data_IF_607674575490
#
_entry.id   IF_607674575490
#
_cell.length_a   1.000
_cell.length_b   1.000
_cell.length_c   1.000
_cell.angle_alpha   90.00
_cell.angle_beta   90.00
_cell.angle_gamma   90.00
#
_symmetry.space_group_name_H-M   'P 1'
#
loop_
_entity.id
_entity.type
_entity.pdbx_description
1 polymer ?
#
# COMPACT_ATOMS: atom_id res chain seq x y z
N UNK A 1 -12.76 -3.82 29.18
CA UNK A 1 -11.16 -4.61 28.68
C UNK A 1 -10.46 -3.37 28.22
N UNK A 2 -8.79 -3.69 28.70
CA UNK A 2 -8.43 -1.84 28.37
C UNK A 2 -7.67 -2.01 27.30
N UNK A 3 -8.19 -0.51 27.02
CA UNK A 3 -7.87 -0.63 25.65
C UNK A 3 -6.39 -0.77 24.90
N UNK A 4 -5.93 -1.96 24.55
CA UNK A 4 -5.08 -2.40 23.98
C UNK A 4 -5.02 -1.13 22.35
N UNK A 5 -4.33 -0.51 22.65
CA UNK A 5 -3.87 0.58 21.68
C UNK A 5 -2.40 -0.20 21.19
N UNK A 6 -1.97 -0.65 20.33
CA UNK A 6 -0.90 -1.27 19.44
C UNK A 6 -0.14 -0.11 19.85
N UNK A 7 1.02 -1.01 20.25
CA UNK A 7 2.09 -0.35 21.04
C UNK A 7 3.61 -0.63 20.32
N UNK A 8 4.21 0.33 19.84
CA UNK A 8 5.12 0.56 18.80
C UNK A 8 6.52 -0.42 18.86
N UNK A 9 6.27 -1.22 20.35
CA UNK A 9 7.50 -2.48 20.61
C UNK A 9 6.82 -3.46 20.36
N UNK A 10 5.44 -3.34 19.97
CA UNK A 10 4.73 -4.96 19.64
C UNK A 10 4.93 -4.45 18.38
N UNK A 11 5.12 -3.57 16.95
CA UNK A 11 5.11 -3.63 15.67
C UNK A 11 6.23 -4.33 15.40
N UNK A 12 5.72 -5.63 14.10
CA UNK A 12 6.22 -6.48 13.25
C UNK A 12 8.12 -6.03 13.13
N UNK A 13 8.72 -6.77 13.27
CA UNK A 13 9.95 -6.22 12.92
C UNK A 13 10.34 -6.56 11.49
N UNK A 14 10.69 -5.64 10.54
CA UNK A 14 11.10 -6.01 9.06
C UNK A 14 11.87 -6.95 8.65
N UNK A 15 11.79 -7.53 7.52
CA UNK A 15 12.50 -9.20 7.19
C UNK A 15 14.42 -9.01 7.44
N UNK A 16 14.59 -7.31 6.91
CA UNK A 16 15.72 -6.74 6.42
C UNK A 16 16.60 -6.02 8.12
N UNK A 17 15.24 -6.37 9.45
CA UNK A 17 15.90 -6.04 10.65
C UNK A 17 17.58 -6.57 10.88
N UNK A 18 18.55 -5.82 11.23
CA UNK A 18 18.16 -4.42 11.96
C UNK A 18 18.91 -2.95 10.51
N UNK A 19 18.81 -3.55 9.34
CA UNK A 19 19.20 -2.18 8.39
C UNK A 19 18.05 -1.81 8.07
N UNK A 20 17.98 0.00 7.72
CA UNK A 20 16.32 0.56 7.89
C UNK A 20 16.25 0.89 6.12
N UNK A 21 15.95 -0.29 5.40
CA UNK A 21 16.04 -0.51 4.06
C UNK A 21 14.24 0.59 3.57
N UNK A 22 13.52 0.13 4.42
CA UNK A 22 11.84 0.71 4.06
C UNK A 22 12.15 2.21 4.46
N UNK A 23 12.91 2.59 5.55
CA UNK A 23 13.22 4.26 5.21
C UNK A 23 14.36 4.87 4.51
N UNK A 24 14.97 4.19 4.45
CA UNK A 24 15.99 4.27 3.16
C UNK A 24 15.10 4.84 1.59
N UNK A 25 14.13 3.50 1.30
CA UNK A 25 13.74 3.99 0.09
C UNK A 25 12.92 4.88 0.05
N UNK A 26 12.20 5.11 1.30
CA UNK A 26 11.40 6.92 1.47
C UNK A 26 12.28 7.32 1.44
N UNK A 27 13.10 7.83 2.54
CA UNK A 27 14.47 9.25 1.85
C UNK A 27 14.12 8.86 0.31
N UNK A 28 14.93 8.16 -0.25
CA UNK A 28 15.33 8.54 -1.38
C UNK A 28 14.18 8.39 -2.66
N UNK A 29 13.36 8.06 -2.39
CA UNK A 29 12.06 8.41 -3.40
C UNK A 29 11.75 10.11 -2.77
N UNK A 30 11.48 10.37 -1.89
CA UNK A 30 11.03 11.90 -1.23
C UNK A 30 12.46 12.72 -1.90
N UNK A 31 14.22 12.51 -1.67
CA UNK A 31 14.75 12.97 -2.53
C UNK A 31 14.30 13.32 -4.33
N UNK A 32 14.16 12.09 -4.67
CA UNK A 32 14.04 12.44 -6.60
C UNK A 32 12.92 13.43 -6.44
N UNK A 33 11.84 12.79 -6.08
CA UNK A 33 10.83 13.98 -6.17
C UNK A 33 10.81 15.50 -5.86
N UNK A 34 11.59 15.52 -4.78
CA UNK A 34 12.22 17.17 -4.33
C UNK A 34 12.41 17.20 -6.09
N UNK A 35 13.90 17.29 -6.17
CA UNK A 35 14.66 16.65 -7.35
C UNK A 35 13.97 17.16 -8.38
N UNK A 36 12.92 16.48 -8.58
CA UNK A 36 12.09 16.26 -9.79
C UNK A 36 11.40 17.32 -10.33
N UNK A 37 11.11 18.61 -9.01
CA UNK A 37 10.46 19.64 -9.04
C UNK A 37 11.51 20.91 -9.34
N UNK A 38 12.67 20.45 -8.64
CA UNK A 38 14.11 21.56 -8.61
C UNK A 38 14.69 21.69 -9.86
N UNK A 39 15.00 20.32 -10.77
CA UNK A 39 16.31 20.39 -11.25
C UNK A 39 15.51 20.80 -13.12
N UNK A 40 14.29 20.24 -13.42
CA UNK A 40 13.65 21.47 -14.50
C UNK A 40 13.88 20.08 -15.51
N UNK A 41 12.99 20.36 -16.93
CA UNK A 41 12.18 19.97 -17.71
C UNK A 41 12.79 18.70 -18.73
N UNK A 42 13.63 18.28 -18.00
CA UNK A 42 14.08 17.00 -18.69
C UNK A 42 13.97 15.66 -18.22
N UNK A 43 14.21 15.85 -16.65
CA UNK A 43 14.40 14.67 -15.63
C UNK A 43 13.02 14.78 -14.73
N UNK A 44 12.27 15.85 -14.93
CA UNK A 44 10.84 16.06 -13.94
C UNK A 44 10.17 14.78 -14.16
N UNK A 45 10.08 14.15 -15.07
CA UNK A 45 9.15 12.52 -15.42
C UNK A 45 9.44 11.63 -14.46
N UNK A 46 10.58 11.10 -15.03
CA UNK A 46 11.06 10.24 -14.69
C UNK A 46 12.21 10.13 -12.93
N UNK A 47 11.99 11.18 -12.38
CA UNK A 47 12.77 11.42 -10.73
C UNK A 47 11.55 11.34 -10.54
N UNK A 48 10.18 11.73 -10.77
CA UNK A 48 8.61 11.67 -9.97
C UNK A 48 8.02 10.18 -10.41
N UNK A 49 8.49 9.40 -11.38
CA UNK A 49 7.69 8.29 -11.03
C UNK A 49 8.34 7.47 -10.34
N UNK A 50 9.83 7.37 -10.47
CA UNK A 50 11.13 6.54 -9.33
C UNK A 50 10.69 7.11 -8.08
N UNK A 51 10.23 7.94 -7.62
CA UNK A 51 9.94 8.80 -5.78
C UNK A 51 8.89 8.23 -5.81
N UNK A 52 7.98 8.61 -6.58
CA UNK A 52 6.47 7.49 -6.51
C UNK A 52 6.74 5.78 -6.04
N UNK A 53 7.70 5.57 -6.97
CA UNK A 53 7.32 3.99 -7.26
C UNK A 53 8.00 3.44 -5.47
N UNK A 54 9.22 4.17 -5.63
CA UNK A 54 9.76 3.62 -4.28
C UNK A 54 8.91 4.01 -2.98
N UNK A 55 8.00 5.18 -2.59
CA UNK A 55 7.87 5.40 -1.52
C UNK A 55 6.33 4.15 -1.69
N UNK A 56 5.80 4.29 -2.79
CA UNK A 56 4.75 3.22 -2.67
C UNK A 56 4.82 1.56 -2.51
N UNK A 57 6.15 1.52 -3.21
CA UNK A 57 6.94 0.32 -2.85
C UNK A 57 7.20 -0.04 -1.51
N UNK A 58 7.74 0.83 -0.57
CA UNK A 58 8.21 0.92 0.63
C UNK A 58 6.96 0.63 1.65
N UNK A 59 6.01 1.97 1.76
CA UNK A 59 4.73 2.14 2.14
C UNK A 59 3.69 0.88 2.15
N UNK A 60 3.83 0.64 0.71
CA UNK A 60 3.25 -1.10 0.54
C UNK A 60 3.49 -2.38 1.86
N UNK A 61 5.24 -2.67 1.48
CA UNK A 61 5.11 -3.84 2.49
C UNK A 61 5.69 -3.60 3.89
N UNK A 62 5.57 -1.97 4.28
CA UNK A 62 4.79 -1.88 5.61
C UNK A 62 3.58 -2.13 6.10
N UNK A 63 2.55 -1.72 5.06
CA UNK A 63 1.29 -2.21 5.46
C UNK A 63 1.17 -3.52 5.19
N UNK A 64 1.25 -4.55 4.38
CA UNK A 64 0.99 -5.64 3.55
C UNK A 64 1.70 -6.15 5.14
N UNK A 65 2.95 -5.99 6.44
CA UNK A 65 3.66 -6.55 7.03
C UNK A 65 2.48 -5.80 8.59
N UNK A 66 2.19 -4.98 8.49
CA UNK A 66 1.71 -4.89 9.81
C UNK A 66 -0.21 -5.34 9.88
N UNK A 67 -0.56 -5.54 8.53
CA UNK A 67 -1.82 -5.94 8.63
C UNK A 67 -1.70 -7.67 8.35
N UNK A 68 -0.73 -8.40 8.09
CA UNK A 68 -0.51 -9.87 8.24
C UNK A 68 -0.38 -10.14 9.75
N UNK A 69 0.15 -8.80 10.20
CA UNK A 69 0.93 -9.60 11.70
C UNK A 69 -0.54 -9.07 12.94
N UNK A 70 -1.38 -8.61 12.06
CA UNK A 70 -2.76 -8.70 12.85
C UNK A 70 -2.56 -7.26 13.45
N UNK A 71 -1.60 -6.35 13.70
CA UNK A 71 -0.88 -5.14 14.25
C UNK A 71 -1.94 -4.11 14.14
N UNK A 72 -2.35 -3.87 12.86
CA UNK A 72 -2.93 -2.50 11.84
C UNK A 72 -3.62 -2.69 10.77
N UNK A 73 -5.21 -2.77 11.47
CA UNK A 73 -5.82 -2.72 9.62
C UNK A 73 -5.94 -1.81 8.52
N UNK A 74 -5.32 -2.60 7.22
CA UNK A 74 -4.84 -1.82 6.24
C UNK A 74 -5.49 -2.15 5.19
N UNK A 75 -6.98 -2.82 5.48
CA UNK A 75 -7.62 -3.22 4.72
C UNK A 75 -8.06 -2.50 3.17
N UNK A 76 -8.74 -0.86 3.54
CA UNK A 76 -8.71 -0.30 2.02
C UNK A 76 -7.79 0.08 1.61
N UNK A 77 -6.68 0.58 2.25
CA UNK A 77 -5.57 1.37 1.51
C UNK A 77 -4.96 -0.23 0.82
N UNK A 78 -5.09 -1.11 1.29
CA UNK A 78 -4.71 -2.46 0.23
C UNK A 78 -5.10 -3.37 -0.70
N UNK A 79 -6.91 -3.25 -0.61
CA UNK A 79 -7.77 -3.03 -1.60
C UNK A 79 -7.99 -2.02 -2.60
N UNK A 80 -7.44 -0.68 -1.75
CA UNK A 80 -7.38 -0.04 -2.85
C UNK A 80 -6.36 -0.05 -4.12
N UNK A 81 -4.78 -0.17 -3.44
CA UNK A 81 -3.51 -0.57 -3.96
C UNK A 81 -3.42 -1.63 -4.92
N UNK A 82 -4.52 -2.62 -5.04
CA UNK A 82 -5.19 -3.81 -5.51
C UNK A 82 -5.63 -3.11 -6.85
N UNK A 83 -6.76 -2.87 -6.83
CA UNK A 83 -8.02 -2.21 -8.00
C UNK A 83 -6.61 -1.16 -8.74
N UNK A 84 -5.56 -0.03 -8.08
CA UNK A 84 -5.17 0.63 -8.77
C UNK A 84 -3.95 -0.17 -9.62
N UNK A 85 -3.56 -1.25 -9.13
CA UNK A 85 -2.39 -1.67 -9.98
C UNK A 85 -3.35 -2.88 -10.78
N UNK A 86 -4.06 -3.26 -10.99
CA UNK A 86 -5.27 -3.73 -11.88
C UNK A 86 -5.74 -2.60 -12.65
N UNK A 87 -6.60 -2.11 -12.43
CA UNK A 87 -7.21 -0.95 -13.32
C UNK A 87 -6.39 0.07 -14.22
N UNK A 88 -5.12 0.46 -14.21
CA UNK A 88 -4.28 1.09 -13.90
C UNK A 88 -3.46 0.72 -15.68
N UNK A 89 -2.91 -0.52 -15.77
CA UNK A 89 -2.48 -1.26 -16.66
C UNK A 89 -3.75 -1.35 -17.92
N UNK A 90 -4.61 -1.96 -17.47
CA UNK A 90 -5.92 -2.02 -18.32
C UNK A 90 -6.54 -0.91 -19.13
N UNK A 91 -6.09 0.46 -18.45
CA UNK A 91 -6.90 1.49 -19.02
C UNK A 91 -5.46 2.55 -20.06
N UNK A 92 -4.27 1.98 -19.76
CA UNK A 92 -3.04 2.39 -20.83
C UNK A 92 -3.05 1.05 -21.96
N UNK A 93 -3.04 0.00 -21.51
CA UNK A 93 -2.93 -1.05 -22.55
C UNK A 93 -3.67 -1.77 -23.66
N UNK A 94 -5.34 -1.27 -23.15
CA UNK A 94 -6.13 -2.16 -23.70
C UNK A 94 -7.35 -0.76 -24.25
N UNK A 95 -7.41 0.25 -23.90
CA UNK A 95 -8.23 1.63 -24.35
C UNK A 95 -9.81 1.36 -23.65
N UNK A 96 -10.08 0.14 -22.78
CA UNK A 96 -11.55 -0.31 -22.01
C UNK A 96 -12.07 1.21 -21.76
N UNK A 97 -12.92 1.27 -22.32
CA UNK A 97 -13.70 2.97 -21.79
C UNK A 97 -13.68 2.80 -20.36
N UNK A 98 -13.96 4.36 -19.85
CA UNK A 98 -13.48 4.51 -18.55
C UNK A 98 -14.93 3.43 -17.45
N UNK A 99 -15.82 3.90 -18.12
CA UNK A 99 -17.39 3.09 -17.03
C UNK A 99 -16.64 1.75 -16.87
N UNK A 100 -16.49 0.98 -17.71
CA UNK A 100 -16.11 -0.08 -17.72
C UNK A 100 -15.36 -0.56 -16.44
N UNK A 101 -14.19 -0.30 -17.01
CA UNK A 101 -12.84 0.10 -15.87
C UNK A 101 -13.40 0.53 -14.65
N UNK A 102 -14.17 1.42 -13.94
CA UNK A 102 -14.38 1.98 -13.01
C UNK A 102 -15.50 0.89 -12.15
N UNK A 103 -16.62 0.28 -12.59
CA UNK A 103 -17.10 -1.14 -12.20
C UNK A 103 -16.13 -2.31 -12.00
N UNK A 104 -15.28 -2.36 -12.99
CA UNK A 104 -14.27 -3.33 -12.76
C UNK A 104 -13.57 -3.58 -11.65
N UNK A 105 -13.11 -1.99 -11.55
CA UNK A 105 -12.28 -1.66 -10.60
C UNK A 105 -13.04 -1.46 -8.89
N UNK A 106 -13.90 -0.92 -9.05
CA UNK A 106 -14.81 -0.98 -7.94
C UNK A 106 -15.15 -2.94 -8.08
N UNK A 107 -14.96 -3.46 -8.48
CA UNK A 107 -15.27 -5.20 -7.85
C UNK A 107 -14.07 -5.87 -7.40
N UNK A 108 -13.07 -5.60 -8.38
CA UNK A 108 -11.58 -5.64 -7.58
C UNK A 108 -11.05 -5.24 -6.26
N UNK A 109 -11.51 -4.08 -5.57
CA UNK A 109 -11.59 -3.30 -4.41
C UNK A 109 -12.50 -3.61 -3.24
N UNK A 110 -14.17 -4.14 -4.13
CA UNK A 110 -14.69 -4.73 -2.58
C UNK A 110 -14.21 -5.95 -2.86
N UNK A 111 -14.14 -7.16 -3.26
CA UNK A 111 -13.24 -8.70 -3.65
C UNK A 111 -11.77 -8.52 -2.74
N UNK A 112 -10.86 -7.62 -3.07
CA UNK A 112 -9.76 -7.45 -2.07
C UNK A 112 -10.26 -7.27 -1.06
N UNK A 113 -10.88 -6.03 -0.74
CA UNK A 113 -11.13 -5.69 0.54
C UNK A 113 -11.79 -7.06 1.52
N UNK A 114 -12.90 -7.68 0.76
CA UNK A 114 -13.58 -8.51 1.45
C UNK A 114 -12.60 -9.42 2.34
N UNK A 115 -11.57 -10.35 0.90
CA UNK A 115 -10.34 -10.89 1.34
C UNK A 115 -9.65 -10.41 2.64
N UNK A 116 -9.05 -9.37 2.09
CA UNK A 116 -8.11 -8.99 3.10
C UNK A 116 -8.34 -8.71 4.54
N UNK A 117 -9.68 -8.33 4.79
CA UNK A 117 -10.67 -8.49 6.09
C UNK A 117 -10.66 -9.41 6.88
N UNK A 118 -10.56 -10.49 5.99
CA UNK A 118 -10.68 -11.48 6.31
C UNK A 118 -9.59 -12.36 7.11
N UNK A 119 -8.38 -11.70 6.44
CA UNK A 119 -7.30 -12.04 6.67
C UNK A 119 -6.88 -11.47 7.86
N UNK A 120 -7.31 -10.06 8.21
CA UNK A 120 -6.82 -9.36 8.97
C UNK A 120 -7.54 -10.17 10.60
N UNK A 121 -8.77 -10.41 10.17
CA UNK A 121 -10.09 -11.28 11.33
C UNK A 121 -8.86 -12.27 11.64
N UNK A 122 -8.70 -12.97 11.11
CA UNK A 122 -7.81 -13.94 11.59
C UNK A 122 -6.53 -14.12 12.43
N UNK A 123 -5.48 -13.15 11.35
CA UNK A 123 -4.39 -12.84 12.05
C UNK A 123 -4.31 -12.05 13.37
N UNK A 124 -5.75 -11.60 13.44
CA UNK A 124 -6.13 -10.42 15.07
C UNK A 124 -6.45 -11.76 16.13
N UNK A 125 -6.63 -12.64 16.18
CA UNK A 125 -7.34 -13.88 17.08
C UNK A 125 -8.62 -14.28 17.30
N UNK A 126 -9.38 -13.34 15.96
CA UNK A 126 -10.69 -13.62 15.86
C UNK A 126 -11.63 -12.38 16.68
N UNK A 127 -11.14 -10.96 17.03
CA UNK A 127 -11.73 -9.78 16.80
C UNK A 127 -12.53 -9.07 15.87
N UNK A 128 -13.01 -9.81 15.01
CA UNK A 128 -14.05 -9.78 14.22
C UNK A 128 -15.02 -10.07 14.72
N UNK A 129 -15.88 -8.77 15.54
CA UNK A 129 -16.82 -8.53 15.54
C UNK A 129 -18.25 -9.89 15.63
N UNK A 130 -18.26 -10.55 16.79
CA UNK A 130 -19.80 -11.86 16.84
C UNK A 130 -20.68 -10.48 17.02
N UNK A 131 -21.35 -10.54 15.89
CA UNK A 131 -22.61 -10.05 15.69
C UNK A 131 -23.40 -11.03 16.86
#
# INVERSE_FOLDING_TARGET
MPDRRARKLEAPKAPWAPVPITEAAILVGMVCIVAGFVVGAGSVGPLLVVGFGLISVASLELAVREHRAGYKSHSTVLALAVAVVVAAPLYLLTGIPGEVLLILGAAIFAAAFGGLRRVFAQASGGLGFRA
#
